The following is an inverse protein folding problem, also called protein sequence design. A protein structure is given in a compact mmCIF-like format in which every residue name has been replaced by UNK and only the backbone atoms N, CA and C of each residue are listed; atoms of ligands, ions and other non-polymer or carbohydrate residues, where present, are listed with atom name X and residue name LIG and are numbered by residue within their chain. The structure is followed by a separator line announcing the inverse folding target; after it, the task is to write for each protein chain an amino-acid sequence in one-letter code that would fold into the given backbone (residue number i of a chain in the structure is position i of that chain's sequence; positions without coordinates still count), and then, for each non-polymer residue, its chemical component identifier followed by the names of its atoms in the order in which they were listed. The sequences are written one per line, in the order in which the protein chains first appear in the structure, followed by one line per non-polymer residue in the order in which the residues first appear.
data_IF_604560821423
#
_entry.id   IF_604560821423
#
_cell.length_a   1.000
_cell.length_b   1.000
_cell.length_c   1.000
_cell.angle_alpha   90.00
_cell.angle_beta   90.00
_cell.angle_gamma   90.00
#
_symmetry.space_group_name_H-M   'P 1'
#
loop_
_entity.id
_entity.type
_entity.pdbx_description
1 polymer ?
#
# COMPACT_ATOMS: atom_id res chain seq x y z
N UNK A 1 -3.52 20.63 -0.87
CA UNK A 1 -2.18 20.79 -0.01
C UNK A 1 -3.04 21.53 1.59
N UNK A 2 -2.58 20.75 2.26
CA UNK A 2 -2.91 21.09 3.55
C UNK A 2 -2.84 22.04 4.18
N UNK A 3 -3.77 23.01 5.11
CA UNK A 3 -3.60 23.93 5.89
C UNK A 3 -2.09 24.02 6.50
N UNK A 4 -1.50 23.02 7.02
CA UNK A 4 -0.61 23.05 8.18
C UNK A 4 0.59 23.07 6.79
N UNK A 5 0.82 22.08 5.48
CA UNK A 5 1.56 22.52 4.65
C UNK A 5 1.72 23.82 4.00
N UNK A 6 0.78 24.79 3.91
CA UNK A 6 0.80 26.02 3.61
C UNK A 6 0.84 26.92 4.69
N UNK A 7 0.87 26.71 5.88
CA UNK A 7 1.55 27.65 6.34
C UNK A 7 3.02 27.05 7.44
N UNK A 8 3.60 26.30 7.00
CA UNK A 8 5.02 25.87 6.79
C UNK A 8 5.83 26.00 5.43
N UNK A 9 5.14 26.11 4.26
CA UNK A 9 5.73 26.82 2.94
C UNK A 9 5.89 27.98 3.65
N UNK A 10 4.93 28.94 3.80
CA UNK A 10 4.79 30.85 4.84
C UNK A 10 5.66 30.69 5.39
N UNK A 11 6.75 29.45 5.69
CA UNK A 11 7.41 30.25 7.15
C UNK A 11 6.69 30.65 8.69
N UNK A 12 5.06 30.43 8.39
CA UNK A 12 3.86 30.47 9.74
C UNK A 12 4.82 29.72 10.84
N UNK A 13 5.06 28.37 10.52
CA UNK A 13 5.45 27.05 11.09
C UNK A 13 6.46 26.38 10.96
N UNK A 14 7.53 26.47 11.89
CA UNK A 14 8.50 25.62 11.36
C UNK A 14 8.06 24.14 11.13
N UNK A 15 9.01 23.13 10.32
CA UNK A 15 8.60 21.78 10.04
C UNK A 15 9.53 21.76 11.45
N UNK A 16 8.90 20.50 11.76
CA UNK A 16 9.60 19.21 12.68
C UNK A 16 10.81 18.96 11.91
N UNK A 17 12.06 18.90 13.30
CA UNK A 17 12.94 18.12 12.08
C UNK A 17 13.20 16.65 12.07
N UNK A 18 13.81 16.16 11.87
CA UNK A 18 13.61 14.71 11.54
C UNK A 18 13.93 13.61 12.61
N UNK A 19 14.93 14.18 13.72
CA UNK A 19 15.61 13.90 14.87
C UNK A 19 13.98 13.96 15.58
N UNK A 20 13.29 14.68 15.76
CA UNK A 20 12.53 14.78 16.94
C UNK A 20 11.10 13.90 15.80
N UNK A 21 11.00 13.55 14.79
CA UNK A 21 9.66 12.83 14.22
C UNK A 21 10.30 11.19 15.03
N UNK A 22 11.36 10.96 14.45
CA UNK A 22 12.07 9.31 14.89
C UNK A 22 11.90 9.54 16.35
N UNK A 23 11.97 10.50 17.01
CA UNK A 23 11.92 10.59 18.89
C UNK A 23 10.50 10.08 18.68
N UNK A 24 9.81 11.06 18.52
CA UNK A 24 7.83 10.61 19.13
C UNK A 24 7.61 9.28 18.11
N UNK A 25 8.19 8.94 17.45
CA UNK A 25 7.92 7.64 16.61
C UNK A 25 8.07 6.19 17.32
N UNK A 26 9.24 6.71 18.35
CA UNK A 26 9.73 5.42 18.90
C UNK A 26 9.18 5.56 20.57
N UNK A 27 8.96 6.96 21.15
CA UNK A 27 7.77 7.17 21.85
C UNK A 27 6.56 6.28 22.23
N UNK A 28 6.16 6.64 21.10
CA UNK A 28 4.76 5.89 20.24
C UNK A 28 4.55 4.65 20.41
N UNK A 29 5.55 4.18 19.86
CA UNK A 29 6.39 2.42 19.64
C UNK A 29 6.39 1.92 21.34
N UNK A 30 7.18 3.07 22.44
CA UNK A 30 7.38 2.31 23.45
C UNK A 30 5.96 2.50 24.59
N UNK A 31 5.08 3.25 24.00
CA UNK A 31 3.92 3.37 25.15
C UNK A 31 3.04 2.85 24.25
N UNK A 32 2.57 2.58 22.70
CA UNK A 32 1.85 1.44 22.56
C UNK A 32 2.13 0.30 23.21
N UNK A 33 3.69 -0.46 23.52
CA UNK A 33 3.70 -1.90 23.62
C UNK A 33 3.79 -1.92 25.20
N UNK A 34 3.88 -0.71 26.11
CA UNK A 34 3.31 -0.79 27.70
C UNK A 34 1.96 -1.09 27.87
N UNK A 35 1.17 -0.71 26.44
CA UNK A 35 -0.29 -0.82 26.78
C UNK A 35 -0.86 -1.87 26.74
N UNK A 36 -0.30 -3.20 25.78
CA UNK A 36 -0.94 -3.94 25.30
C UNK A 36 -0.81 -4.26 24.01
N UNK A 37 -0.21 -3.46 22.97
CA UNK A 37 -0.50 -2.94 21.50
C UNK A 37 0.28 -3.57 21.14
N UNK A 38 0.32 -4.78 20.12
CA UNK A 38 1.41 -4.85 18.88
C UNK A 38 1.11 -3.40 17.89
N UNK A 39 2.49 -3.40 17.55
CA UNK A 39 2.71 -2.86 16.36
C UNK A 39 3.19 -3.67 15.08
N UNK A 40 1.94 -3.99 14.41
CA UNK A 40 1.85 -5.36 13.72
C UNK A 40 2.29 -4.02 12.16
N UNK A 41 2.34 -3.03 11.80
CA UNK A 41 2.43 -2.43 10.37
C UNK A 41 2.94 -0.73 10.87
N UNK A 42 3.77 -0.48 10.06
CA UNK A 42 4.13 0.79 10.20
C UNK A 42 3.64 2.07 10.65
N UNK A 43 2.70 2.16 10.77
CA UNK A 43 1.41 2.90 11.29
C UNK A 43 0.10 2.23 11.73
N UNK A 44 0.16 1.12 11.84
CA UNK A 44 -0.94 0.09 13.13
C UNK A 44 -0.69 -0.52 14.15
N UNK A 45 -1.45 0.12 15.06
CA UNK A 45 -1.08 -0.87 16.37
C UNK A 45 -2.44 -1.37 16.46
N UNK A 46 -2.61 -2.97 17.15
CA UNK A 46 -3.76 -3.42 17.90
C UNK A 46 -3.06 -4.18 18.67
N UNK A 47 -4.37 -4.75 19.80
CA UNK A 47 -4.13 -6.37 20.72
C UNK A 47 -4.90 -7.02 20.00
N UNK A 48 -3.75 -7.70 20.39
CA UNK A 48 -3.60 -9.38 19.77
C UNK A 48 -5.49 -9.96 19.17
N UNK A 49 -5.26 -10.28 18.40
CA UNK A 49 -6.46 -10.74 17.62
C UNK A 49 -7.39 -9.48 17.49
N UNK A 50 -7.17 -8.32 17.37
CA UNK A 50 -7.88 -7.20 17.00
C UNK A 50 -6.89 -6.22 15.76
N UNK A 51 -6.29 -7.03 15.41
CA UNK A 51 -5.41 -6.39 13.71
C UNK A 51 -6.67 -6.01 12.79
N UNK A 52 -6.63 -4.91 12.17
CA UNK A 52 -7.33 -4.71 10.99
C UNK A 52 -7.47 -5.73 10.02
N UNK A 53 -8.22 -6.36 9.89
CA UNK A 53 -8.61 -7.35 8.69
C UNK A 53 -8.96 -6.86 7.46
N UNK A 54 -8.99 -5.39 7.26
CA UNK A 54 -9.66 -4.88 5.69
C UNK A 54 -8.03 -4.24 5.75
N UNK A 55 -7.12 -3.69 6.06
CA UNK A 55 -5.85 -3.15 6.01
C UNK A 55 -4.80 -4.29 5.79
N UNK A 56 -5.10 -5.16 6.56
CA UNK A 56 -4.00 -6.79 6.56
C UNK A 56 -4.41 -7.19 5.17
N UNK A 57 -5.77 -6.96 4.77
CA UNK A 57 -5.60 -7.53 2.78
C UNK A 57 -4.53 -7.00 1.79
N UNK A 58 -4.88 -5.48 2.22
CA UNK A 58 -3.77 -4.91 1.26
C UNK A 58 -2.26 -5.38 1.28
N UNK A 59 -1.72 -6.03 2.43
CA UNK A 59 -0.29 -6.46 2.69
C UNK A 59 -0.24 -7.78 2.16
N UNK A 60 -1.33 -8.82 1.86
CA UNK A 60 -1.54 -10.25 1.66
C UNK A 60 -1.18 -10.47 0.51
N UNK A 61 -1.65 -10.02 -0.74
CA UNK A 61 -1.91 -10.56 -2.10
C UNK A 61 -3.20 -10.81 -2.78
N UNK A 62 -4.12 -10.52 -1.51
CA UNK A 62 -5.46 -10.80 -1.60
C UNK A 62 -5.83 -9.74 -3.12
N UNK A 63 -6.96 -10.65 -3.67
CA UNK A 63 -7.64 -9.69 -4.63
C UNK A 63 -9.04 -9.30 -3.98
N UNK A 64 -8.93 -7.82 -4.75
CA UNK A 64 -10.07 -7.11 -4.09
C UNK A 64 -10.74 -6.28 -5.28
N UNK A 65 -11.99 -5.26 -4.72
CA UNK A 65 -12.81 -4.91 -5.70
C UNK A 65 -12.98 -3.68 -4.87
N UNK A 66 -12.78 -2.84 -5.40
CA UNK A 66 -12.44 -0.93 -5.49
C UNK A 66 -13.93 -0.29 -5.59
N UNK A 67 -15.24 -0.26 -4.61
CA UNK A 67 -16.21 1.01 -4.93
C UNK A 67 -15.84 1.95 -4.61
N UNK A 68 -16.65 3.04 -5.78
CA UNK A 68 -16.48 4.35 -5.35
C UNK A 68 -15.38 5.02 -6.60
N UNK A 69 -15.61 6.37 -5.93
CA UNK A 69 -14.86 7.39 -7.27
C UNK A 69 -12.88 7.06 -6.41
N UNK A 70 -12.08 7.08 -7.37
CA UNK A 70 -10.61 6.84 -6.52
C UNK A 70 -10.37 5.45 -5.93
N UNK A 71 -11.53 4.71 -6.25
CA UNK A 71 -11.07 3.58 -5.16
C UNK A 71 -10.02 2.77 -6.54
N UNK A 72 -9.28 1.33 -6.01
CA UNK A 72 -8.73 0.51 -6.18
C UNK A 72 -9.08 -0.94 -6.45
N UNK A 73 -8.89 -1.30 -7.22
CA UNK A 73 -9.12 -2.73 -7.69
C UNK A 73 -7.67 -3.85 -8.11
N UNK A 74 -7.19 -5.00 -7.38
CA UNK A 74 -6.33 -5.85 -7.80
C UNK A 74 -7.36 -7.18 -7.83
N UNK A 75 -6.74 -7.69 -9.43
CA UNK A 75 -7.22 -8.96 -9.76
C UNK A 75 -6.11 -10.43 -9.40
N UNK A 76 -4.59 -10.04 -8.62
CA UNK A 76 -3.53 -10.23 -8.75
C UNK A 76 -2.75 -10.51 -10.02
N UNK A 77 -2.74 -9.85 -10.79
CA UNK A 77 -2.11 -9.53 -12.16
C UNK A 77 -2.10 -7.94 -12.95
N UNK A 78 -3.19 -7.48 -12.44
CA UNK A 78 -3.53 -6.27 -12.96
C UNK A 78 -4.35 -5.69 -11.43
N UNK A 79 -4.17 -3.91 -11.91
CA UNK A 79 -4.72 -3.28 -10.91
C UNK A 79 -5.24 -1.70 -11.34
N UNK A 80 -6.12 -1.39 -11.08
CA UNK A 80 -7.03 -0.28 -11.70
C UNK A 80 -7.40 0.40 -10.76
N UNK A 81 -7.92 1.82 -11.07
CA UNK A 81 -8.58 2.83 -10.67
C UNK A 81 -9.76 3.37 -10.69
N UNK A 82 -10.94 3.84 -10.40
CA UNK A 82 -11.66 3.88 -10.63
C UNK A 82 -11.28 5.87 -10.85
N UNK A 83 -12.21 6.69 -11.88
CA UNK A 83 -12.18 8.00 -12.53
C UNK A 83 -11.98 8.80 -10.80
N UNK A 84 -11.37 9.87 -10.42
CA UNK A 84 -11.20 10.62 -9.30
C UNK A 84 -12.30 11.34 -9.43
N UNK A 85 -13.27 11.82 -9.91
CA UNK A 85 -14.03 13.20 -10.40
C UNK A 85 -15.10 12.25 -10.30
N UNK A 86 -15.93 12.59 -8.53
CA UNK A 86 -17.37 11.66 -7.69
C UNK A 86 -18.58 12.15 -8.97
N UNK A 87 -18.59 13.44 -9.66
CA UNK A 87 -19.62 13.89 -10.22
C UNK A 87 -19.60 12.64 -11.55
N UNK A 88 -18.34 12.63 -12.58
CA UNK A 88 -17.95 12.02 -13.23
C UNK A 88 -18.35 10.38 -13.42
N UNK A 89 -17.86 10.39 -12.26
CA UNK A 89 -17.90 8.63 -11.66
C UNK A 89 -19.31 8.24 -11.34
N UNK A 90 -20.42 8.42 -10.75
CA UNK A 90 -21.86 8.85 -10.63
C UNK A 90 -22.18 9.05 -11.83
N UNK A 91 -22.34 9.81 -12.75
CA UNK A 91 -22.98 9.64 -14.15
C UNK A 91 -22.36 8.52 -14.81
N UNK A 92 -20.78 7.86 -15.07
CA UNK A 92 -20.60 6.78 -15.33
C UNK A 92 -21.41 5.66 -15.06
N UNK A 93 -21.71 5.35 -13.94
CA UNK A 93 -22.58 4.18 -13.18
C UNK A 93 -23.97 4.36 -13.23
N UNK A 94 -24.12 5.60 -13.85
CA UNK A 94 -25.92 5.31 -14.55
C UNK A 94 -25.53 5.09 -16.03
N UNK A 95 -24.70 5.74 -16.72
CA UNK A 95 -25.10 5.08 -18.03
C UNK A 95 -25.01 3.76 -18.13
N UNK A 96 -23.96 2.84 -17.10
CA UNK A 96 -23.52 1.86 -16.85
C UNK A 96 -24.97 0.64 -16.85
N UNK A 97 -25.64 1.37 -15.59
CA UNK A 97 -26.67 0.56 -15.15
C UNK A 97 -27.94 1.22 -16.23
N UNK A 98 -28.42 1.96 -17.00
CA UNK A 98 -28.76 2.00 -17.86
C UNK A 98 -28.89 1.07 -19.63
N UNK A 99 -27.39 0.96 -19.81
CA UNK A 99 -27.08 0.14 -20.99
C UNK A 99 -26.63 -1.37 -20.71
N UNK A 100 -27.11 -1.69 -19.11
CA UNK A 100 -26.75 -2.92 -18.95
C UNK A 100 -25.15 -3.63 -19.43
N UNK A 101 -24.75 -5.11 -19.57
CA UNK A 101 -23.02 -5.21 -19.90
C UNK A 101 -22.69 -4.74 -21.03
N UNK A 102 -23.31 -4.16 -22.14
CA UNK A 102 -23.32 -3.41 -23.39
C UNK A 102 -22.02 -2.51 -22.82
N UNK A 103 -21.96 -1.79 -21.95
CA UNK A 103 -21.04 -0.63 -21.67
C UNK A 103 -19.57 -1.30 -21.56
N UNK A 104 -19.20 -3.08 -20.84
CA UNK A 104 -18.20 -3.00 -20.45
C UNK A 104 -17.36 -3.65 -21.27
N UNK A 105 -17.68 -3.70 -22.59
CA UNK A 105 -17.18 -5.08 -23.75
C UNK A 105 -16.38 -4.09 -24.74
N UNK A 106 -16.26 -2.57 -24.82
CA UNK A 106 -15.93 -1.98 -25.28
C UNK A 106 -14.48 -1.15 -24.78
N UNK A 107 -13.31 -1.61 -24.76
CA UNK A 107 -12.15 -1.02 -23.93
C UNK A 107 -12.31 0.89 -24.18
N UNK A 108 -12.42 0.95 -25.35
CA UNK A 108 -12.69 2.47 -25.14
C UNK A 108 -13.62 3.43 -24.30
N UNK A 109 -14.55 2.54 -23.95
CA UNK A 109 -15.57 2.77 -23.14
C UNK A 109 -14.92 2.74 -21.64
N UNK A 110 -14.30 1.82 -21.32
CA UNK A 110 -13.91 0.98 -20.36
C UNK A 110 -13.03 1.92 -19.93
N UNK A 111 -12.04 2.92 -20.53
CA UNK A 111 -10.97 3.56 -20.08
C UNK A 111 -11.55 4.98 -19.42
N UNK A 112 -13.00 5.25 -19.77
CA UNK A 112 -13.72 6.61 -19.04
C UNK A 112 -14.11 6.10 -18.28
N UNK A 113 -14.30 5.07 -17.16
CA UNK A 113 -14.44 4.21 -16.24
C UNK A 113 -13.25 4.55 -15.05
N UNK A 114 -12.52 3.70 -15.58
CA UNK A 114 -11.05 3.22 -15.17
C UNK A 114 -9.81 3.45 -15.54
N UNK A 115 -8.81 3.46 -14.82
CA UNK A 115 -7.51 3.08 -15.79
C UNK A 115 -6.75 1.84 -15.03
N UNK A 116 -5.91 0.97 -16.00
CA UNK A 116 -5.61 -0.03 -15.56
C UNK A 116 -4.17 -0.29 -15.80
N UNK A 117 -3.29 -1.07 -15.23
CA UNK A 117 -2.28 -1.37 -15.02
C UNK A 117 -1.96 -2.79 -14.81
N UNK A 118 -0.99 -3.60 -16.20
CA UNK A 118 -0.75 -4.43 -16.13
C UNK A 118 0.28 -5.04 -15.62
N UNK A 119 0.79 -5.81 -14.26
CA UNK A 119 1.75 -5.50 -13.55
C UNK A 119 2.38 -6.60 -14.02
N UNK A 120 4.07 -6.36 -14.42
CA UNK A 120 4.82 -7.15 -14.96
C UNK A 120 5.18 -8.00 -13.55
N UNK A 121 6.07 -9.23 -13.41
CA UNK A 121 6.53 -9.67 -12.17
C UNK A 121 7.52 -9.12 -11.36
N UNK A 122 8.37 -7.88 -12.06
CA UNK A 122 9.80 -6.87 -11.14
C UNK A 122 8.27 -6.36 -10.35
N UNK A 123 7.63 -5.70 -11.06
CA UNK A 123 6.22 -5.21 -10.32
C UNK A 123 5.60 -5.78 -8.94
N UNK A 124 4.82 -7.09 -9.32
CA UNK A 124 4.26 -8.44 -8.23
C UNK A 124 5.39 -7.99 -7.17
N UNK A 125 6.93 -8.17 -7.59
CA UNK A 125 7.66 -8.41 -6.37
C UNK A 125 8.04 -7.38 -6.00
N UNK A 126 8.61 -6.05 -6.18
CA UNK A 126 9.25 -5.02 -5.71
C UNK A 126 8.08 -4.72 -4.62
N UNK A 127 6.87 -5.16 -5.70
CA UNK A 127 5.58 -4.02 -3.92
C UNK A 127 5.33 -5.38 -3.20
N UNK A 128 5.30 -6.65 -3.31
CA UNK A 128 5.30 -7.66 -2.14
C UNK A 128 6.38 -7.35 -1.60
N UNK A 129 7.79 -6.97 -1.71
CA UNK A 129 9.14 -6.49 -0.46
C UNK A 129 8.90 -5.35 0.08
N UNK A 130 8.19 -4.42 -0.93
CA UNK A 130 8.06 -2.87 -0.44
C UNK A 130 6.62 -3.18 0.59
N UNK A 131 5.89 -4.09 0.61
CA UNK A 131 4.67 -3.95 1.60
C UNK A 131 5.28 -5.21 2.51
N UNK A 132 5.60 -6.22 2.54
CA UNK A 132 6.18 -7.56 3.65
C UNK A 132 7.11 -6.76 4.75
N UNK A 133 8.14 -5.26 3.96
CA UNK A 133 9.02 -4.83 5.09
C UNK A 133 8.22 -4.13 5.76
N UNK A 134 7.34 -3.81 5.53
CA UNK A 134 6.04 -2.40 6.33
C UNK A 134 5.44 -3.09 7.81
N UNK A 135 5.30 -4.60 7.16
CA UNK A 135 4.81 -5.61 8.40
C UNK A 135 5.80 -5.95 9.55
N UNK A 136 5.06 -6.49 10.77
CA UNK A 136 5.39 -7.14 12.01
C UNK A 136 6.33 -8.56 11.30
N UNK A 137 5.85 -9.03 10.12
CA UNK A 137 5.97 -10.88 9.60
C UNK A 137 7.27 -10.24 8.51
N UNK A 138 7.29 -9.46 8.10
CA UNK A 138 8.56 -9.54 6.97
C UNK A 138 8.51 -10.23 5.42
N UNK A 139 9.56 -10.59 5.10
CA UNK A 139 9.54 -11.14 3.32
C UNK A 139 9.66 -12.25 4.08
N UNK A 140 8.54 -13.60 3.48
CA UNK A 140 8.96 -14.87 3.14
C UNK A 140 9.47 -15.32 1.95
N UNK A 141 10.54 -15.80 2.21
CA UNK A 141 12.09 -15.95 1.17
C UNK A 141 11.54 -17.10 0.30
N UNK A 142 11.03 -18.11 1.10
CA UNK A 142 10.45 -19.39 0.47
C UNK A 142 9.05 -19.14 -0.90
N UNK A 143 8.23 -17.79 0.21
CA UNK A 143 7.47 -17.34 -0.96
C UNK A 143 7.71 -16.25 -2.14
N UNK A 144 8.84 -16.20 -2.03
CA UNK A 144 9.58 -15.19 -2.93
C UNK A 144 10.10 -16.32 -4.06
N UNK A 145 10.98 -17.02 -3.75
CA UNK A 145 10.86 -18.01 -4.71
C UNK A 145 9.62 -18.42 -5.28
N UNK A 146 9.52 -19.17 -4.60
CA UNK A 146 7.66 -20.17 -5.70
C UNK A 146 7.22 -18.99 -5.94
N UNK A 147 7.14 -17.93 -5.83
CA UNK A 147 5.78 -17.18 -6.98
C UNK A 147 6.53 -16.04 -7.83
N UNK A 148 7.96 -16.06 -7.37
CA UNK A 148 8.59 -14.89 -8.07
C UNK A 148 9.84 -15.71 -9.13
N UNK A 149 10.10 -16.85 -8.33
CA UNK A 149 11.37 -17.92 -9.00
C UNK A 149 12.93 -17.61 -8.10
N UNK A 150 13.85 -18.64 -8.21
CA UNK A 150 15.03 -18.13 -7.25
C UNK A 150 15.36 -16.94 -7.50
N UNK A 151 15.86 -16.78 -8.97
CA UNK A 151 16.62 -15.40 -9.02
C UNK A 151 16.07 -14.25 -8.23
N UNK A 152 15.21 -14.04 -8.11
CA UNK A 152 14.31 -12.88 -7.23
C UNK A 152 14.49 -13.13 -5.57
N UNK A 153 14.85 -14.58 -5.17
CA UNK A 153 14.95 -14.90 -3.61
C UNK A 153 16.66 -14.58 -3.57
N UNK A 154 17.80 -14.98 -4.51
CA UNK A 154 18.99 -14.68 -5.07
C UNK A 154 19.22 -12.89 -4.46
N UNK A 155 18.46 -12.57 -5.37
CA UNK A 155 18.63 -11.03 -5.66
C UNK A 155 18.03 -10.34 -4.25
N UNK A 156 17.15 -10.79 -3.30
CA UNK A 156 16.66 -10.14 -2.04
C UNK A 156 18.01 -10.63 -1.15
N UNK A 157 17.89 -11.61 -0.90
CA UNK A 157 19.19 -12.36 -0.14
C UNK A 157 20.19 -11.85 -0.44
N UNK A 158 21.26 -11.06 -1.63
CA UNK A 158 21.93 -10.33 -1.25
C UNK A 158 22.12 -8.76 -1.54
N UNK A 159 21.16 -8.12 -1.36
CA UNK A 159 20.97 -7.13 -0.87
C UNK A 159 20.21 -6.40 0.34
N UNK A 160 19.46 -7.26 1.12
CA UNK A 160 19.44 -7.54 2.65
C UNK A 160 20.80 -7.59 3.25
N UNK A 161 21.47 -8.88 3.54
CA UNK A 161 23.01 -8.89 3.65
C UNK A 161 23.51 -7.42 3.83
N UNK A 162 23.27 -6.68 3.12
CA UNK A 162 24.34 -5.36 2.66
C UNK A 162 23.81 -4.36 3.92
N UNK A 163 22.54 -4.12 3.94
CA UNK A 163 21.81 -3.19 4.77
C UNK A 163 22.01 -3.94 6.51
N UNK A 164 22.01 -5.78 6.47
CA UNK A 164 22.33 -5.96 7.91
C UNK A 164 23.72 -5.81 8.64
N UNK A 165 24.43 -5.31 7.32
CA UNK A 165 25.95 -5.14 8.30
C UNK A 165 26.38 -3.32 8.42
N UNK A 166 25.33 -2.77 7.90
CA UNK A 166 25.54 -1.54 8.04
C UNK A 166 24.55 -1.65 9.16
N UNK A 167 23.47 -1.76 9.73
CA UNK A 167 22.95 -1.79 11.43
C UNK A 167 23.49 -2.19 12.30
N UNK A 168 24.57 -3.25 12.35
CA UNK A 168 25.91 -3.38 13.50
C UNK A 168 26.35 -2.82 13.30
N UNK A 169 26.82 -1.66 12.94
CA UNK A 169 27.66 -0.80 13.22
C UNK A 169 27.42 0.73 13.39
N UNK A 170 26.19 0.51 14.24
CA UNK A 170 25.90 1.84 15.25
C UNK A 170 25.21 1.61 16.36
#
# INVERSE_FOLDING_TARGET
KTILGQKIEKGILQNVNEDDIIRHYNILIEKTKEHGFEHYEISNFAKEGFRSQHNSIYWTDVKYLGLGASAHSYDGKSRQWNVSNLTKYIQLVEVARSQGRKVAESEEIAELYYKREILTTDDRYNEYVMTSLRTSWGCDIEKIASDYGDSYAEHFLKNIKKHLFFSKSR
#
